data_IF_103648128280
#
_entry.id   IF_103648128280
#
_cell.length_a   1.000
_cell.length_b   1.000
_cell.length_c   1.000
_cell.angle_alpha   90.00
_cell.angle_beta   90.00
_cell.angle_gamma   90.00
#
_symmetry.space_group_name_H-M   'P 1'
#
loop_
_entity.id
_entity.type
_entity.pdbx_description
1 polymer ?
#
# COMPACT_ATOMS: atom_id res chain seq x y z
N UNK A 1 1.84 -30.42 -44.69
CA UNK A 1 2.26 -30.37 -43.24
C UNK A 1 2.30 -29.57 -42.93
N UNK A 2 1.11 -28.37 -41.95
CA UNK A 2 1.65 -27.39 -41.24
C UNK A 2 2.47 -27.57 -40.26
N UNK A 3 3.54 -27.09 -39.90
CA UNK A 3 4.84 -27.30 -39.12
C UNK A 3 4.17 -26.54 -37.99
N UNK A 4 3.72 -26.84 -36.58
CA UNK A 4 3.48 -25.86 -35.50
C UNK A 4 4.22 -25.33 -34.97
N UNK A 5 5.31 -24.19 -35.51
CA UNK A 5 6.26 -23.45 -34.69
C UNK A 5 6.16 -22.75 -33.58
N UNK A 6 6.68 -24.01 -32.42
CA UNK A 6 6.68 -23.20 -31.15
C UNK A 6 7.47 -22.31 -31.11
N UNK A 7 6.68 -21.31 -30.17
CA UNK A 7 6.95 -19.38 -30.02
C UNK A 7 7.88 -19.86 -28.77
N UNK A 8 9.53 -19.32 -29.23
CA UNK A 8 10.22 -19.15 -27.82
C UNK A 8 9.48 -18.00 -26.90
N UNK A 9 9.98 -18.62 -25.41
CA UNK A 9 9.66 -18.09 -24.61
C UNK A 9 10.06 -16.71 -23.86
N UNK A 10 11.06 -16.35 -24.86
CA UNK A 10 11.79 -14.98 -25.04
C UNK A 10 10.78 -13.86 -25.91
N UNK A 11 9.93 -14.56 -26.83
CA UNK A 11 9.22 -13.50 -27.60
C UNK A 11 7.79 -13.40 -27.35
N UNK A 12 7.25 -14.30 -26.51
CA UNK A 12 6.54 -14.06 -25.31
C UNK A 12 6.28 -13.11 -24.22
N UNK A 13 7.32 -13.12 -23.47
CA UNK A 13 8.18 -11.85 -22.64
C UNK A 13 8.24 -11.32 -23.32
N UNK A 14 8.94 -10.52 -24.64
CA UNK A 14 8.80 -9.75 -25.04
C UNK A 14 7.50 -8.46 -25.27
N UNK A 15 6.38 -9.33 -25.66
CA UNK A 15 5.10 -8.78 -25.95
C UNK A 15 4.25 -8.85 -24.43
N UNK A 16 5.13 -8.67 -23.31
CA UNK A 16 4.67 -8.08 -21.51
C UNK A 16 5.01 -7.17 -21.86
N UNK A 17 3.98 -6.12 -22.13
CA UNK A 17 3.92 -4.62 -21.88
C UNK A 17 3.03 -4.78 -20.98
N UNK A 18 3.65 -4.40 -19.80
CA UNK A 18 3.45 -4.44 -18.58
C UNK A 18 1.91 -2.60 -18.78
N UNK A 19 0.93 -3.05 -18.68
CA UNK A 19 0.10 -1.98 -18.73
C UNK A 19 0.08 -1.01 -17.76
N UNK A 20 0.97 0.25 -17.43
CA UNK A 20 0.97 0.82 -16.21
C UNK A 20 -0.32 1.74 -16.81
N UNK A 21 -1.06 1.85 -15.66
CA UNK A 21 -2.43 2.72 -15.78
C UNK A 21 -2.10 4.20 -15.97
N UNK A 22 -1.56 4.97 -17.03
CA UNK A 22 -1.37 6.33 -17.30
C UNK A 22 -1.60 7.40 -15.91
N UNK A 23 -2.25 7.26 -15.08
CA UNK A 23 -2.29 8.37 -13.63
C UNK A 23 -1.66 7.31 -12.57
N UNK A 24 -1.62 6.35 -12.72
CA UNK A 24 -1.57 5.06 -11.65
C UNK A 24 -0.09 4.95 -12.48
N UNK A 25 1.43 5.59 -12.19
CA UNK A 25 2.52 5.10 -12.38
C UNK A 25 3.14 3.97 -11.29
N UNK A 26 2.54 4.08 -10.09
CA UNK A 26 3.55 3.18 -9.06
C UNK A 26 1.93 2.60 -7.93
N UNK A 27 2.40 1.53 -7.98
CA UNK A 27 1.21 0.76 -6.93
C UNK A 27 1.00 1.25 -5.75
N UNK A 28 1.93 1.95 -4.71
CA UNK A 28 1.99 3.31 -3.89
C UNK A 28 0.74 4.65 -3.74
N UNK A 29 0.84 4.95 -5.21
CA UNK A 29 -0.19 5.90 -5.43
C UNK A 29 -1.59 5.79 -5.55
N UNK A 30 -1.66 4.14 -6.53
CA UNK A 30 -3.50 3.84 -5.91
C UNK A 30 -3.89 3.94 -4.43
N UNK A 31 -2.54 2.40 -3.62
CA UNK A 31 -2.89 2.07 -2.65
C UNK A 31 -2.89 3.27 -1.31
N UNK A 32 -2.35 4.69 -1.76
CA UNK A 32 -2.94 5.63 -0.87
C UNK A 32 -3.97 6.83 -1.47
N UNK A 33 -4.15 6.53 -2.39
CA UNK A 33 -5.88 6.64 -2.97
C UNK A 33 -6.92 6.20 -2.39
N UNK A 34 -6.83 4.86 -2.31
CA UNK A 34 -7.85 3.52 -1.85
C UNK A 34 -7.87 3.74 -0.56
N UNK A 35 -6.60 3.96 0.11
CA UNK A 35 -6.62 4.15 1.88
C UNK A 35 -6.98 5.41 1.84
N UNK A 36 -7.09 6.58 1.36
CA UNK A 36 -8.00 8.07 1.60
C UNK A 36 -9.36 7.86 1.35
N UNK A 37 -9.86 7.24 0.49
CA UNK A 37 -11.38 6.62 0.14
C UNK A 37 -11.29 6.18 1.06
N UNK A 38 -11.05 4.87 1.76
CA UNK A 38 -11.45 3.77 2.77
C UNK A 38 -11.72 4.45 4.22
N UNK A 39 -10.74 5.49 4.49
CA UNK A 39 -11.02 6.22 5.62
C UNK A 39 -11.97 7.64 5.77
N UNK A 40 -12.05 7.97 4.24
CA UNK A 40 -13.39 9.00 3.72
C UNK A 40 -12.46 10.02 4.11
N UNK A 41 -11.67 10.50 3.82
CA UNK A 41 -10.68 11.51 3.75
C UNK A 41 -9.60 11.99 2.88
N UNK A 42 -10.73 11.73 1.26
CA UNK A 42 -10.26 11.93 0.19
C UNK A 42 -9.62 13.25 -0.10
N UNK A 43 -9.75 14.11 0.67
CA UNK A 43 -9.52 15.83 0.61
C UNK A 43 -7.91 15.42 0.94
N UNK A 44 -7.67 15.07 1.70
CA UNK A 44 -5.91 14.49 2.24
C UNK A 44 -5.15 13.34 1.27
N UNK A 45 -5.75 12.79 0.33
CA UNK A 45 -5.25 12.00 -0.20
C UNK A 45 -3.56 11.88 -0.70
N UNK A 46 -3.09 13.01 -0.78
CA UNK A 46 -1.48 13.30 -1.10
C UNK A 46 -1.14 12.78 -0.02
N UNK A 47 -1.76 13.24 1.42
CA UNK A 47 -0.76 12.53 2.55
C UNK A 47 -0.88 11.22 2.68
N UNK A 48 -1.71 10.45 2.56
CA UNK A 48 -1.72 8.76 2.17
C UNK A 48 -0.76 8.15 1.05
N UNK A 49 -1.11 8.74 0.05
CA UNK A 49 -0.11 8.85 -1.30
C UNK A 49 1.34 8.80 -0.74
N UNK A 50 2.14 9.88 0.05
CA UNK A 50 3.23 10.14 1.03
C UNK A 50 3.60 8.75 1.92
N UNK A 51 2.25 8.68 2.70
CA UNK A 51 2.60 7.72 4.10
C UNK A 51 2.95 6.38 3.02
N UNK A 52 2.47 5.83 2.22
CA UNK A 52 2.15 4.65 1.28
C UNK A 52 3.93 4.65 0.49
N UNK A 53 4.03 5.31 -0.04
CA UNK A 53 5.27 6.11 -0.47
C UNK A 53 6.96 5.66 0.74
N UNK A 54 6.75 6.61 1.62
CA UNK A 54 7.61 5.99 2.29
C UNK A 54 7.63 5.20 3.90
N UNK A 55 6.09 4.41 3.86
CA UNK A 55 6.18 3.65 5.25
C UNK A 55 5.87 2.54 4.62
N UNK A 56 6.34 1.41 5.27
CA UNK A 56 6.45 -0.20 4.84
C UNK A 56 4.92 -0.63 4.85
N UNK A 57 4.39 -1.20 3.85
CA UNK A 57 3.10 -1.54 3.86
C UNK A 57 2.50 -2.27 4.57
N UNK A 58 3.19 -3.43 5.63
CA UNK A 58 2.80 -3.87 6.26
C UNK A 58 2.85 -2.87 7.97
N UNK A 59 3.08 -2.15 8.16
CA UNK A 59 2.44 -1.00 8.75
C UNK A 59 0.85 -0.37 8.73
N UNK A 60 1.05 -0.18 7.31
CA UNK A 60 0.06 0.73 6.44
C UNK A 60 -1.31 -0.02 6.68
N UNK A 61 -0.90 -1.67 6.69
CA UNK A 61 -2.33 -2.51 6.59
C UNK A 61 -2.75 -3.22 8.07
N UNK A 62 -1.35 -3.18 8.90
CA UNK A 62 -2.11 -3.27 10.22
C UNK A 62 -2.82 -2.34 10.73
N UNK A 63 -2.80 -0.99 10.39
CA UNK A 63 -3.26 0.49 10.82
C UNK A 63 -4.50 0.53 10.25
N UNK A 64 -4.49 0.18 9.00
CA UNK A 64 -5.97 0.11 8.55
C UNK A 64 -6.79 -0.88 8.91
N UNK A 65 -6.35 -2.39 9.02
CA UNK A 65 -7.36 -3.37 9.59
C UNK A 65 -7.56 -3.27 10.87
N UNK A 66 -6.78 -2.13 11.99
CA UNK A 66 -7.70 -1.93 13.08
C UNK A 66 -8.07 -1.23 12.90
N UNK A 67 -8.46 -0.01 12.44
CA UNK A 67 -9.73 1.30 12.22
C UNK A 67 -10.50 0.12 11.31
N UNK A 68 -10.42 -0.93 10.36
CA UNK A 68 -11.40 -1.34 10.31
C UNK A 68 -12.55 -1.63 10.91
N UNK A 69 -12.01 -2.80 11.79
CA UNK A 69 -12.72 -3.38 12.74
C UNK A 69 -13.43 -2.86 13.99
N UNK A 70 -13.01 -1.39 13.92
CA UNK A 70 -13.41 -0.34 14.98
C UNK A 70 -15.56 0.24 14.54
N UNK A 71 -16.07 -0.10 15.58
CA UNK A 71 -17.35 0.38 15.64
C UNK A 71 -17.72 1.31 16.09
N UNK A 72 -18.43 2.33 15.18
CA UNK A 72 -18.49 3.78 16.34
C UNK A 72 -17.29 5.04 16.37
N UNK A 73 -16.36 4.66 15.55
CA UNK A 73 -15.45 5.83 15.35
C UNK A 73 -15.75 7.02 15.37
N UNK A 74 -15.69 8.27 15.88
CA UNK A 74 -15.70 9.84 15.66
C UNK A 74 -14.96 10.44 14.25
N UNK A 75 -13.91 9.67 13.75
CA UNK A 75 -12.94 9.85 13.14
C UNK A 75 -11.56 8.68 12.59
N UNK A 76 -12.18 7.92 11.78
CA UNK A 76 -11.41 7.06 11.55
C UNK A 76 -10.22 7.54 10.52
N UNK A 77 -9.65 8.73 9.95
CA UNK A 77 -8.63 9.02 9.87
C UNK A 77 -8.02 9.27 11.06
N UNK A 78 -8.02 10.00 12.10
CA UNK A 78 -7.72 10.20 13.29
C UNK A 78 -7.21 8.97 13.78
N UNK A 79 -7.56 7.99 14.16
CA UNK A 79 -7.49 6.65 14.86
C UNK A 79 -6.60 5.90 13.69
N UNK A 80 -6.75 6.21 12.77
CA UNK A 80 -5.96 5.53 11.94
C UNK A 80 -4.36 6.13 11.78
N UNK A 81 -3.96 7.46 12.15
CA UNK A 81 -2.57 8.10 12.35
C UNK A 81 -2.06 7.97 14.00
N UNK A 82 -3.32 7.73 14.44
CA UNK A 82 -2.85 7.68 15.92
C UNK A 82 -1.79 6.02 16.18
N UNK A 83 -2.92 5.08 15.49
CA UNK A 83 -2.72 3.86 15.54
C UNK A 83 -1.03 3.13 14.62
N UNK A 84 -0.97 3.90 13.51
CA UNK A 84 0.59 3.95 12.56
C UNK A 84 1.65 4.57 13.64
N UNK A 85 1.42 5.77 14.13
CA UNK A 85 2.18 6.09 14.95
C UNK A 85 2.61 4.97 16.13
N UNK A 86 1.19 4.42 17.19
CA UNK A 86 1.77 3.34 17.90
C UNK A 86 2.41 2.29 17.19
N UNK A 87 2.30 1.70 16.21
CA UNK A 87 3.05 0.52 15.60
C UNK A 87 4.47 1.08 15.54
N UNK A 88 4.88 2.13 14.67
CA UNK A 88 5.95 2.51 14.44
C UNK A 88 6.85 3.08 15.55
N UNK A 89 6.33 3.24 16.96
CA UNK A 89 7.18 3.45 18.05
C UNK A 89 7.26 2.00 18.94
N UNK A 90 6.52 1.33 18.54
CA UNK A 90 6.87 -0.35 18.80
C UNK A 90 7.75 -1.17 18.22
N UNK A 91 7.56 -1.02 16.74
CA UNK A 91 8.81 -1.32 16.02
C UNK A 91 10.11 -0.51 15.74
N UNK A 92 10.19 0.65 16.71
CA UNK A 92 11.66 1.15 17.17
C UNK A 92 12.07 0.95 18.36
N UNK A 93 11.60 0.21 19.00
CA UNK A 93 11.46 -0.39 20.64
C UNK A 93 12.07 -2.00 20.51
N UNK A 94 11.49 -2.14 19.37
CA UNK A 94 11.71 -4.01 19.54
C UNK A 94 13.35 -3.62 18.79
N UNK A 95 13.58 -2.70 17.91
CA UNK A 95 14.96 -2.13 17.36
C UNK A 95 15.96 -2.16 18.24
N UNK A 96 15.67 -1.36 19.44
CA UNK A 96 16.62 -1.44 20.50
C UNK A 96 16.85 -2.04 21.77
N UNK A 97 16.06 -3.24 21.76
CA UNK A 97 15.96 -4.58 22.50
C UNK A 97 16.97 -5.20 22.24
N UNK A 98 16.90 -5.52 20.36
CA UNK A 98 17.47 -6.45 20.19
C UNK A 98 19.08 -6.17 19.77
N UNK A 99 19.44 -4.63 19.91
CA UNK A 99 20.32 -3.96 19.58
C UNK A 99 21.13 -4.58 21.14
N UNK A 100 20.81 -4.47 21.99
CA UNK A 100 21.06 -4.23 23.76
C UNK A 100 21.62 -5.81 23.86
#
# INVERSE_FOLDING_TARGET
MSTKDFTKITDVLKKFQKDEDKYISREFQKYGYDLAEELGDLKNKSLYIKLAKETPRGLLEAAKNFVKDAYQVKSKPKLFMWKLNQLKNEKTKELKNIKT
#
